data_IF_814887356270
#
_entry.id   IF_814887356270
#
_cell.length_a   1.000
_cell.length_b   1.000
_cell.length_c   1.000
_cell.angle_alpha   90.00
_cell.angle_beta   90.00
_cell.angle_gamma   90.00
#
_symmetry.space_group_name_H-M   'P 1'
#
loop_
_entity.id
_entity.type
_entity.pdbx_description
1 polymer ?
#
# COMPACT_ATOMS: atom_id res chain seq x y z
N UNK A 1 -9.58 3.23 -8.63
CA UNK A 1 -8.28 3.16 -8.91
C UNK A 1 -7.15 3.89 -7.88
N UNK A 2 -7.11 5.09 -7.59
CA UNK A 2 -6.18 5.86 -7.06
C UNK A 2 -6.88 5.70 -5.36
N UNK A 3 -7.93 5.65 -5.25
CA UNK A 3 -8.09 5.63 -3.67
C UNK A 3 -8.11 4.31 -3.22
N UNK A 4 -8.18 3.52 -4.02
CA UNK A 4 -7.49 2.12 -3.39
C UNK A 4 -6.02 1.35 -3.00
N UNK A 5 -5.59 2.24 -3.76
CA UNK A 5 -4.09 2.67 -4.04
C UNK A 5 -3.82 3.07 -2.71
N UNK A 6 -4.26 4.64 -2.06
CA UNK A 6 -4.04 5.09 -1.32
C UNK A 6 -4.50 4.52 0.15
N UNK A 7 -5.47 3.60 0.18
CA UNK A 7 -6.00 2.30 1.01
C UNK A 7 -4.92 1.68 1.61
N UNK A 8 -4.74 1.22 0.58
CA UNK A 8 -3.67 0.25 0.69
C UNK A 8 -2.04 0.37 1.27
N UNK A 9 -1.65 1.56 0.66
CA UNK A 9 -0.80 2.54 1.23
C UNK A 9 -0.90 2.45 2.57
N UNK A 10 -2.13 3.44 3.06
CA UNK A 10 -2.49 3.59 4.66
C UNK A 10 -2.34 2.53 5.35
N UNK A 11 -2.65 1.41 4.82
CA UNK A 11 -2.66 -0.35 5.35
C UNK A 11 -1.33 -0.85 6.00
N UNK A 12 -0.69 -0.44 4.80
CA UNK A 12 0.85 -1.13 5.51
C UNK A 12 1.84 -0.48 5.90
N UNK A 13 1.13 1.03 6.40
CA UNK A 13 1.66 2.27 7.35
C UNK A 13 1.50 2.24 8.42
N UNK A 14 0.31 3.65 8.19
CA UNK A 14 -0.30 4.30 9.60
C UNK A 14 -1.25 2.78 10.03
N UNK A 15 -1.79 2.42 9.24
CA UNK A 15 -2.96 1.00 9.50
C UNK A 15 -2.57 -0.09 10.11
N UNK A 16 -1.25 -0.44 11.02
CA UNK A 16 0.00 -1.14 11.36
C UNK A 16 -0.42 -0.90 12.66
N UNK A 17 0.05 0.17 12.91
CA UNK A 17 -0.58 0.88 14.56
C UNK A 17 -2.15 0.47 15.02
N UNK A 18 -2.44 1.31 14.55
CA UNK A 18 -4.12 0.19 14.80
C UNK A 18 -4.33 -0.68 14.56
N UNK A 19 -3.76 -1.55 13.65
CA UNK A 19 -3.98 -3.30 13.96
C UNK A 19 -3.48 -3.66 15.41
N UNK A 20 -1.93 -3.19 15.01
CA UNK A 20 -1.00 -3.96 16.68
C UNK A 20 -2.01 -3.70 17.85
N UNK A 21 -2.51 -2.61 17.83
CA UNK A 21 -3.55 -2.26 18.95
C UNK A 21 -5.02 -3.25 19.48
N UNK A 22 -5.00 -3.50 18.30
CA UNK A 22 -5.98 -4.52 18.23
C UNK A 22 -5.64 -5.99 18.59
N UNK A 23 -4.24 -6.33 18.42
CA UNK A 23 -3.74 -7.20 18.84
C UNK A 23 -2.57 -8.32 17.97
N UNK A 24 -2.63 -7.80 16.63
CA UNK A 24 -2.32 -8.47 15.32
C UNK A 24 -1.21 -7.98 15.16
N UNK A 25 -0.17 -8.88 14.58
CA UNK A 25 1.66 -9.05 14.42
C UNK A 25 1.92 -7.95 13.62
N UNK A 26 2.36 -6.82 13.41
CA UNK A 26 2.67 -5.84 12.44
C UNK A 26 3.23 -6.65 11.00
N UNK A 27 2.93 -6.13 9.93
CA UNK A 27 3.94 -6.83 8.86
C UNK A 27 5.35 -6.31 8.88
N UNK A 28 6.65 -7.42 9.09
CA UNK A 28 8.03 -7.28 8.80
C UNK A 28 8.16 -6.28 7.91
N UNK A 29 9.37 -5.18 8.28
CA UNK A 29 9.48 -4.06 7.29
C UNK A 29 10.27 -4.52 5.31
N UNK A 30 10.68 -5.61 5.40
CA UNK A 30 10.41 -5.71 3.94
C UNK A 30 9.61 -6.28 3.39
N UNK A 31 8.16 -6.93 4.01
CA UNK A 31 7.32 -7.45 3.63
C UNK A 31 6.45 -5.90 3.44
N UNK A 32 6.36 -4.56 4.08
CA UNK A 32 5.79 -3.51 4.03
C UNK A 32 6.53 -2.93 2.82
N UNK A 33 7.64 -3.20 2.87
CA UNK A 33 8.72 -2.70 1.49
C UNK A 33 8.33 -2.98 -0.39
N UNK A 34 7.93 -4.62 0.62
CA UNK A 34 7.73 -5.20 -1.26
C UNK A 34 6.31 -4.79 -1.41
N UNK A 35 5.30 -4.93 -0.48
CA UNK A 35 3.77 -3.99 -0.67
C UNK A 35 3.35 -3.08 -1.24
N UNK A 36 4.73 -2.09 -0.53
CA UNK A 36 4.54 -0.40 -0.90
C UNK A 36 4.95 -0.58 -2.84
N UNK A 37 5.84 -1.39 -3.07
CA UNK A 37 6.26 -1.57 -4.49
C UNK A 37 5.22 -1.86 -5.55
N UNK A 38 4.34 -3.38 -4.40
CA UNK A 38 3.36 -4.00 -5.35
C UNK A 38 2.30 -2.92 -5.71
N UNK A 39 2.52 -2.27 -4.64
CA UNK A 39 0.74 -0.69 -4.78
C UNK A 39 1.33 0.37 -6.06
N UNK A 40 2.04 0.48 -5.99
CA UNK A 40 2.92 1.14 -7.38
C UNK A 40 2.49 0.75 -8.53
N UNK A 41 2.67 -0.86 -8.62
CA UNK A 41 2.62 -1.31 -10.09
C UNK A 41 0.83 -1.17 -9.87
N UNK A 42 0.34 -0.81 -9.42
CA UNK A 42 -1.26 -1.08 -9.93
C UNK A 42 -2.02 0.11 -11.21
N UNK A 43 -2.82 -0.59 -12.07
CA UNK A 43 -2.76 -0.07 -13.42
C UNK A 43 -4.88 0.14 -12.98
N UNK A 44 -5.76 1.47 -13.85
CA UNK A 44 -6.38 1.30 -13.99
C UNK A 44 -6.99 0.38 -15.38
N UNK A 45 -8.56 -0.21 -15.52
CA UNK A 45 -8.76 -1.38 -16.12
C UNK A 45 -8.37 -0.94 -18.05
N UNK A 46 -7.98 0.17 -18.23
CA UNK A 46 -7.45 0.71 -19.15
C UNK A 46 -6.13 0.48 -19.68
N UNK A 47 -5.40 0.07 -18.96
CA UNK A 47 -3.91 -0.29 -18.12
C UNK A 47 -2.93 0.75 -18.11
N UNK A 48 -3.35 2.02 -17.32
CA UNK A 48 -3.30 3.09 -17.22
C UNK A 48 -2.39 3.31 -15.55
N UNK A 49 -1.15 3.60 -15.27
CA UNK A 49 -0.73 3.52 -14.12
C UNK A 49 -1.78 4.49 -13.23
N UNK A 50 -1.75 3.87 -11.90
CA UNK A 50 -2.56 4.56 -11.19
C UNK A 50 -1.75 5.71 -9.83
N UNK A 51 -0.35 5.16 -10.08
CA UNK A 51 0.66 6.11 -9.54
C UNK A 51 1.73 6.39 -10.67
N UNK A 52 2.05 7.71 -10.88
CA UNK A 52 3.06 8.15 -12.22
C UNK A 52 4.37 8.58 -10.70
N UNK A 53 5.45 7.47 -10.93
CA UNK A 53 6.21 7.82 -10.79
C UNK A 53 6.52 9.65 -11.17
N UNK A 54 7.29 10.41 -10.33
CA UNK A 54 7.49 11.25 -10.21
C UNK A 54 8.66 11.80 -11.38
N UNK A 55 8.10 12.24 -12.41
CA UNK A 55 9.63 12.96 -13.62
C UNK A 55 10.20 13.71 -12.90
#
# INVERSE_FOLDING_TARGET
>A
GIALGKLFDWVITSGQEDAASLGYAPLPSNVVTLAHNTILELESSTGTPLFSNGA
#
